data_IF_995311442440
#
_entry.id   IF_995311442440
#
_cell.length_a   1.000
_cell.length_b   1.000
_cell.length_c   1.000
_cell.angle_alpha   90.00
_cell.angle_beta   90.00
_cell.angle_gamma   90.00
#
_symmetry.space_group_name_H-M   'P 1'
#
loop_
_entity.id
_entity.type
_entity.pdbx_description
1 polymer ?
#
# COMPACT_ATOMS: atom_id res chain seq x y z
N UNK A 1 -15.13 10.89 61.37
CA UNK A 1 -16.55 11.42 61.37
C UNK A 1 -17.19 10.58 60.02
N UNK A 2 -18.22 10.16 60.07
CA UNK A 2 -19.45 9.88 59.37
C UNK A 2 -19.09 9.74 57.75
N UNK A 3 -20.14 8.67 57.21
CA UNK A 3 -20.79 7.61 57.49
C UNK A 3 -21.22 6.49 55.97
N UNK A 4 -21.45 5.58 56.01
CA UNK A 4 -22.35 5.06 55.22
C UNK A 4 -22.76 5.36 53.66
N UNK A 5 -22.85 4.55 52.60
CA UNK A 5 -22.77 3.03 52.57
C UNK A 5 -22.88 2.65 51.32
N UNK A 6 -22.77 1.26 50.77
CA UNK A 6 -23.32 0.42 50.38
C UNK A 6 -24.10 0.52 48.74
N UNK A 7 -23.59 0.11 47.82
CA UNK A 7 -24.44 -0.62 46.63
C UNK A 7 -23.96 -2.25 46.46
N UNK A 8 -24.09 -3.30 47.17
CA UNK A 8 -23.37 -4.26 46.32
C UNK A 8 -24.08 -4.17 44.66
N UNK A 9 -23.19 -4.69 43.50
CA UNK A 9 -23.21 -5.60 42.81
C UNK A 9 -22.99 -6.95 42.27
N UNK A 10 -23.74 -7.95 41.94
CA UNK A 10 -23.11 -9.14 41.82
C UNK A 10 -22.06 -9.49 40.71
N UNK A 11 -20.50 -9.78 41.28
CA UNK A 11 -20.30 -10.91 40.16
C UNK A 11 -20.48 -12.25 39.86
N UNK A 12 -20.66 -12.00 38.57
CA UNK A 12 -21.22 -13.75 38.35
C UNK A 12 -19.50 -14.15 37.15
N UNK A 13 -19.30 -14.98 37.86
CA UNK A 13 -18.71 -16.25 37.59
C UNK A 13 -18.85 -17.06 36.24
N UNK A 14 -18.64 -17.13 35.56
CA UNK A 14 -19.15 -18.40 34.31
C UNK A 14 -17.93 -18.90 34.01
N UNK A 15 -17.74 -19.94 33.99
CA UNK A 15 -16.72 -21.10 34.12
C UNK A 15 -17.02 -22.10 32.44
N UNK A 16 -16.25 -21.62 31.70
CA UNK A 16 -16.48 -22.64 30.46
C UNK A 16 -16.15 -23.53 30.65
N UNK A 17 -16.48 -24.47 30.82
CA UNK A 17 -15.10 -25.98 30.66
C UNK A 17 -15.13 -26.97 28.95
N UNK A 18 -14.14 -26.23 28.50
CA UNK A 18 -14.45 -27.75 27.23
C UNK A 18 -12.87 -28.06 27.06
N UNK A 19 -13.45 -29.62 27.21
CA UNK A 19 -12.20 -30.41 27.58
C UNK A 19 -11.59 -30.63 25.98
N UNK A 20 -11.00 -30.57 25.39
CA UNK A 20 -9.79 -30.70 24.54
C UNK A 20 -8.73 -31.19 24.94
N UNK A 21 -8.04 -32.69 25.15
CA UNK A 21 -6.56 -33.46 25.24
C UNK A 21 -5.86 -32.98 26.18
N UNK A 22 -6.27 -33.13 27.46
CA UNK A 22 -5.10 -33.13 28.78
C UNK A 22 -4.37 -32.57 29.44
N UNK A 23 -4.29 -30.49 28.91
CA UNK A 23 -3.70 -30.35 29.65
C UNK A 23 -4.34 -29.09 29.81
N UNK A 24 -4.26 -28.39 31.80
CA UNK A 24 -5.33 -27.28 32.16
C UNK A 24 -4.24 -25.90 32.07
N UNK A 25 -5.34 -25.09 30.88
CA UNK A 25 -4.73 -24.29 31.54
C UNK A 25 -6.13 -22.95 31.59
N UNK A 26 -5.98 -22.17 32.87
CA UNK A 26 -6.72 -21.61 33.50
C UNK A 26 -6.77 -20.10 32.34
N UNK A 27 -7.54 -19.65 31.22
CA UNK A 27 -7.65 -17.95 30.94
C UNK A 27 -8.44 -17.42 31.47
N UNK A 28 -8.57 -16.54 32.85
CA UNK A 28 -9.81 -15.70 33.19
C UNK A 28 -9.84 -14.65 32.06
N UNK A 29 -11.19 -14.50 31.71
CA UNK A 29 -11.66 -13.08 31.46
C UNK A 29 -13.32 -12.76 32.14
N UNK A 30 -12.57 -11.00 32.46
CA UNK A 30 -13.29 -10.56 33.23
C UNK A 30 -14.75 -9.94 32.20
N UNK A 31 -15.67 -10.53 32.17
CA UNK A 31 -16.84 -9.42 31.13
C UNK A 31 -18.16 -8.67 32.39
N UNK A 32 -17.52 -7.33 31.99
CA UNK A 32 -18.57 -6.46 32.33
C UNK A 32 -19.95 -6.20 31.70
N UNK A 33 -21.17 -7.33 32.75
CA UNK A 33 -22.33 -7.14 31.11
C UNK A 33 -23.03 -5.74 31.84
N UNK A 34 -22.64 -4.64 31.42
CA UNK A 34 -23.68 -3.43 31.57
C UNK A 34 -25.26 -3.42 30.74
N UNK A 35 -25.65 -4.48 31.99
CA UNK A 35 -27.65 -3.81 31.47
C UNK A 35 -28.06 -2.44 31.70
N UNK A 36 -28.46 -1.66 30.36
CA UNK A 36 -29.33 -0.34 31.12
C UNK A 36 -29.38 0.20 29.63
N UNK A 37 -30.56 -0.16 29.01
CA UNK A 37 -31.31 1.01 28.01
C UNK A 37 -31.41 2.15 28.46
N UNK A 38 -30.48 3.21 28.25
CA UNK A 38 -30.97 4.74 28.10
C UNK A 38 -29.68 5.67 27.53
N UNK A 39 -29.80 6.06 26.34
CA UNK A 39 -28.77 7.12 25.61
C UNK A 39 -28.54 7.91 26.39
N UNK A 40 -27.18 8.36 26.87
CA UNK A 40 -26.62 9.91 26.28
C UNK A 40 -25.17 9.95 26.44
N UNK A 41 -24.54 10.31 25.28
CA UNK A 41 -23.69 10.93 24.95
C UNK A 41 -22.77 12.04 26.07
N UNK A 42 -21.91 11.49 26.74
CA UNK A 42 -20.75 12.34 27.09
C UNK A 42 -18.89 12.26 26.29
N UNK A 43 -19.19 13.44 25.60
CA UNK A 43 -17.93 13.66 24.86
C UNK A 43 -17.20 14.25 25.97
N UNK A 44 -15.84 13.00 26.25
CA UNK A 44 -15.08 13.44 26.90
C UNK A 44 -13.38 14.05 25.64
N UNK A 45 -14.02 15.29 25.82
CA UNK A 45 -12.93 16.60 25.16
C UNK A 45 -11.37 15.98 25.38
N UNK A 46 -10.48 15.20 25.13
CA UNK A 46 -9.52 15.68 25.58
C UNK A 46 -8.59 16.70 24.70
N UNK A 47 -8.16 17.32 25.71
CA UNK A 47 -7.40 18.50 25.00
C UNK A 47 -6.01 18.24 24.75
N UNK A 48 -5.97 18.39 22.93
CA UNK A 48 -4.70 18.04 22.22
C UNK A 48 -3.99 19.08 22.78
N UNK A 49 -2.73 19.26 23.29
CA UNK A 49 -1.91 20.89 22.72
C UNK A 49 -1.23 20.04 21.63
N UNK A 50 -1.13 21.04 20.65
CA UNK A 50 -0.47 21.04 19.36
C UNK A 50 1.46 20.49 19.71
N UNK A 51 1.92 19.46 19.27
CA UNK A 51 2.89 19.01 19.55
C UNK A 51 3.91 19.90 18.52
N UNK A 52 4.36 20.75 18.43
CA UNK A 52 5.33 21.47 17.79
C UNK A 52 6.16 20.66 16.97
N UNK A 53 6.52 20.65 15.66
CA UNK A 53 7.45 19.39 14.62
C UNK A 53 8.08 20.65 14.43
N UNK A 54 9.55 20.70 14.52
CA UNK A 54 10.53 21.83 14.24
C UNK A 54 10.43 20.97 12.66
N UNK A 55 10.45 21.93 11.63
CA UNK A 55 11.42 21.45 10.86
C UNK A 55 12.43 22.49 10.22
N UNK A 56 13.59 21.20 10.59
CA UNK A 56 14.83 22.34 9.95
C UNK A 56 14.85 22.37 8.93
N UNK A 57 14.49 24.09 8.21
CA UNK A 57 14.61 24.53 6.78
C UNK A 57 16.42 24.87 6.90
N UNK A 58 16.53 23.83 5.75
CA UNK A 58 18.36 24.23 5.13
C UNK A 58 17.52 25.29 4.32
N UNK A 59 18.59 25.93 4.35
CA UNK A 59 18.51 27.12 3.55
C UNK A 59 19.50 27.28 2.33
N UNK A 60 18.75 27.54 1.31
CA UNK A 60 19.47 27.23 0.50
C UNK A 60 19.51 29.04 -0.20
N UNK A 61 20.76 29.33 -0.61
CA UNK A 61 21.23 31.05 -0.88
C UNK A 61 20.81 30.99 -2.24
N UNK A 62 20.13 31.81 -2.73
CA UNK A 62 19.57 33.10 -3.64
C UNK A 62 20.79 33.57 -4.68
N UNK A 63 21.06 33.83 -5.71
CA UNK A 63 21.35 34.93 -6.36
C UNK A 63 20.90 34.31 -7.79
N UNK A 64 19.75 34.75 -8.47
CA UNK A 64 19.86 35.35 -9.97
C UNK A 64 21.18 36.20 -10.62
N UNK A 65 20.80 36.40 -11.78
CA UNK A 65 19.95 36.58 -13.23
C UNK A 65 21.23 36.75 -13.90
N UNK A 66 20.45 36.33 -15.19
CA UNK A 66 20.82 36.57 -17.59
C UNK A 66 22.09 37.83 -17.30
N UNK A 67 22.75 37.11 -18.61
CA UNK A 67 22.78 37.35 -19.57
C UNK A 67 23.98 37.54 -21.00
N UNK A 68 23.60 36.49 -21.79
CA UNK A 68 24.69 37.03 -23.11
C UNK A 68 25.94 36.92 -23.30
N UNK A 69 26.11 35.79 -24.05
CA UNK A 69 27.21 36.28 -25.84
C UNK A 69 28.33 36.05 -25.55
N UNK A 70 29.32 35.24 -26.58
CA UNK A 70 29.94 34.89 -27.53
C UNK A 70 31.65 34.77 -27.29
N UNK A 71 32.14 33.97 -27.77
CA UNK A 71 33.12 33.90 -28.89
C UNK A 71 34.59 34.12 -28.02
N UNK A 72 35.47 32.84 -28.71
CA UNK A 72 36.85 32.82 -28.67
C UNK A 72 38.07 33.00 -28.03
N UNK A 73 39.44 32.36 -27.88
CA UNK A 73 40.61 32.61 -28.18
C UNK A 73 41.48 32.97 -26.97
N UNK A 74 42.44 32.16 -26.45
CA UNK A 74 43.76 32.46 -26.61
C UNK A 74 44.38 32.88 -25.09
N UNK A 75 45.50 31.88 -25.29
CA UNK A 75 46.38 32.04 -23.41
C UNK A 75 47.21 33.42 -24.09
N UNK A 76 47.95 34.07 -22.73
CA UNK A 76 49.30 34.31 -23.16
C UNK A 76 50.02 33.64 -21.72
N UNK A 77 51.09 33.39 -22.02
CA UNK A 77 52.93 33.04 -21.21
C UNK A 77 52.94 34.59 -21.19
N UNK A 78 53.82 34.82 -20.01
CA UNK A 78 55.30 35.88 -19.67
C UNK A 78 55.79 35.52 -18.49
N UNK A 79 56.61 34.43 -18.05
CA UNK A 79 58.33 34.79 -17.79
C UNK A 79 58.66 35.40 -16.94
N UNK A 80 60.03 35.08 -16.08
CA UNK A 80 60.54 35.26 -15.04
C UNK A 80 61.06 36.38 -14.84
N UNK A 81 62.03 37.01 -13.92
CA UNK A 81 63.63 36.42 -13.42
C UNK A 81 64.02 35.66 -12.47
N UNK A 82 65.18 35.12 -12.50
CA UNK A 82 66.11 34.58 -12.03
C UNK A 82 66.94 35.12 -11.27
N UNK A 83 67.63 35.09 -9.88
CA UNK A 83 68.98 35.11 -9.61
C UNK A 83 69.55 33.85 -8.34
N UNK A 84 70.26 33.55 -8.66
CA UNK A 84 71.18 32.09 -8.23
C UNK A 84 71.51 32.18 -6.96
N UNK A 85 71.53 31.15 -5.84
CA UNK A 85 73.09 30.77 -5.28
C UNK A 85 72.76 30.00 -4.05
N UNK A 86 73.13 29.07 -3.69
CA UNK A 86 73.84 28.08 -3.03
C UNK A 86 72.83 27.71 -1.71
N UNK A 87 72.68 26.16 -1.46
CA UNK A 87 72.80 25.30 -0.99
C UNK A 87 72.27 25.43 1.12
N UNK A 88 70.95 24.73 1.41
CA UNK A 88 71.16 24.74 3.11
C UNK A 88 69.91 23.94 2.80
N UNK A 89 70.28 22.54 3.00
CA UNK A 89 68.92 21.65 4.29
C UNK A 89 67.25 21.64 4.35
N UNK A 90 66.89 21.14 3.37
CA UNK A 90 65.14 20.62 4.03
C UNK A 90 65.06 19.25 5.29
N UNK A 91 64.58 19.59 5.64
CA UNK A 91 64.05 18.63 6.59
C UNK A 91 62.74 17.50 5.79
N UNK A 92 63.94 15.82 5.91
CA UNK A 92 62.97 15.44 5.34
C UNK A 92 61.88 14.82 6.04
N UNK A 93 60.59 15.19 5.59
CA UNK A 93 59.73 14.22 6.44
C UNK A 93 59.41 13.06 6.05
N UNK A 94 59.72 12.08 6.77
CA UNK A 94 59.56 10.25 7.55
C UNK A 94 58.22 9.91 6.82
N UNK A 95 58.85 9.11 5.47
CA UNK A 95 57.75 7.86 4.88
C UNK A 95 57.62 7.01 6.07
N UNK A 96 55.93 6.95 5.94
CA UNK A 96 55.18 5.58 6.61
C UNK A 96 55.31 4.41 6.12
N UNK A 97 55.54 3.51 6.66
CA UNK A 97 55.85 2.08 6.26
C UNK A 97 54.75 1.20 4.99
N UNK A 98 54.78 1.19 4.31
CA UNK A 98 53.88 0.20 3.17
C UNK A 98 53.49 -0.73 3.49
N UNK A 99 54.14 -1.70 4.95
CA UNK A 99 53.37 -2.56 5.73
C UNK A 99 51.84 -2.09 6.16
N UNK A 100 51.58 -0.98 6.42
CA UNK A 100 49.86 -0.75 7.21
C UNK A 100 48.84 -0.57 5.77
N UNK A 101 49.27 0.03 4.79
CA UNK A 101 48.73 -0.11 3.57
C UNK A 101 48.27 -1.51 3.16
N UNK A 102 49.19 -2.11 3.15
CA UNK A 102 49.37 -3.83 2.47
C UNK A 102 48.82 -3.99 3.67
N UNK A 103 48.31 -4.30 5.19
CA UNK A 103 48.17 -4.72 6.02
C UNK A 103 46.35 -4.88 5.83
N UNK A 104 46.20 -3.32 5.31
CA UNK A 104 44.34 -2.82 5.92
C UNK A 104 43.92 -3.67 3.78
N UNK A 105 44.92 -3.36 3.02
CA UNK A 105 44.65 -4.13 1.61
C UNK A 105 44.43 -5.85 1.93
N UNK A 106 45.59 -6.06 2.68
CA UNK A 106 45.15 -7.47 3.07
C UNK A 106 44.31 -8.17 4.00
N UNK A 107 43.84 -7.53 5.15
CA UNK A 107 42.58 -7.61 5.91
C UNK A 107 41.29 -7.56 5.07
N UNK A 108 41.53 -6.46 4.32
CA UNK A 108 40.47 -6.44 3.28
C UNK A 108 40.07 -7.47 2.01
N UNK A 109 41.39 -7.90 2.40
CA UNK A 109 40.82 -8.94 0.55
C UNK A 109 40.97 -10.37 1.75
N UNK A 110 41.01 -10.82 2.68
CA UNK A 110 40.73 -11.85 3.47
C UNK A 110 39.07 -12.30 3.64
N UNK A 111 38.21 -11.26 3.07
CA UNK A 111 36.88 -11.66 2.32
C UNK A 111 36.53 -10.79 0.93
N UNK A 112 37.23 -11.80 -0.17
CA UNK A 112 37.09 -12.06 -1.30
C UNK A 112 36.83 -10.69 -1.77
N UNK A 113 38.71 -10.00 -1.88
CA UNK A 113 39.14 -9.78 -3.60
C UNK A 113 38.44 -8.32 -4.11
N UNK A 114 37.26 -7.90 -3.54
CA UNK A 114 36.45 -6.57 -4.76
C UNK A 114 36.36 -5.59 -3.80
N UNK A 115 36.37 -4.91 -4.90
CA UNK A 115 36.21 -3.05 -4.17
C UNK A 115 34.62 -3.24 -3.73
N UNK A 116 34.21 -2.68 -2.63
CA UNK A 116 32.83 -2.85 -1.98
C UNK A 116 32.30 -1.85 -2.52
N UNK A 117 30.92 -1.93 -2.53
CA UNK A 117 30.43 -0.97 -4.09
C UNK A 117 29.73 0.29 -3.41
N UNK A 118 30.14 0.26 -1.87
CA UNK A 118 30.43 1.95 -1.80
C UNK A 118 31.69 3.04 -2.73
N UNK A 119 32.62 2.20 -2.58
CA UNK A 119 33.87 2.42 -3.46
C UNK A 119 33.49 2.82 -4.74
N UNK A 120 32.69 2.10 -5.27
CA UNK A 120 32.63 3.17 -6.76
C UNK A 120 31.47 4.11 -6.94
N UNK A 121 30.77 4.54 -5.77
CA UNK A 121 29.48 5.48 -5.30
C UNK A 121 28.32 4.98 -5.60
N UNK A 122 28.19 3.16 -5.51
CA UNK A 122 27.19 2.90 -5.21
C UNK A 122 26.94 2.75 -3.65
N UNK A 123 25.72 2.43 -3.44
CA UNK A 123 25.49 2.24 -1.87
C UNK A 123 24.77 3.26 -1.07
N UNK A 124 24.05 4.10 -1.67
CA UNK A 124 24.02 5.39 -0.64
C UNK A 124 22.58 4.81 0.24
N UNK A 125 22.48 5.78 1.73
CA UNK A 125 21.19 5.81 2.65
C UNK A 125 19.82 5.35 2.12
N UNK A 126 19.83 5.72 0.96
CA UNK A 126 18.30 5.92 -0.15
C UNK A 126 18.08 4.34 0.17
N UNK A 127 17.02 3.90 -0.57
CA UNK A 127 16.40 2.58 -0.37
C UNK A 127 16.85 1.86 -1.62
N UNK A 128 17.34 2.61 -2.60
CA UNK A 128 17.91 2.13 -3.37
C UNK A 128 19.43 1.58 -2.95
N UNK A 129 20.26 2.40 -2.28
CA UNK A 129 21.51 2.17 -2.18
C UNK A 129 21.45 0.83 -0.79
N UNK A 130 20.48 1.07 -0.43
CA UNK A 130 20.42 -0.36 1.16
C UNK A 130 20.09 -1.65 0.11
N UNK A 131 19.58 -1.75 -0.82
CA UNK A 131 19.08 -2.77 -1.93
C UNK A 131 20.34 -2.78 -2.11
N UNK A 132 21.40 -2.23 -2.84
CA UNK A 132 22.69 -2.76 -3.27
C UNK A 132 23.47 -3.68 -2.08
N UNK A 133 23.74 -2.80 -0.88
CA UNK A 133 24.28 -3.18 0.12
C UNK A 133 23.84 -4.43 0.76
N UNK A 134 22.62 -4.93 0.62
CA UNK A 134 22.13 -6.00 0.93
C UNK A 134 22.14 -7.00 -0.25
N UNK A 135 22.21 -7.00 -0.94
CA UNK A 135 22.94 -7.73 -2.32
C UNK A 135 24.40 -7.71 -2.37
N UNK A 136 25.09 -6.91 -2.06
CA UNK A 136 26.52 -6.91 -1.72
C UNK A 136 26.77 -7.94 -0.43
N UNK A 137 26.17 -7.90 0.38
CA UNK A 137 26.16 -8.71 2.02
C UNK A 137 25.67 -10.51 1.42
N UNK A 138 24.41 -10.60 0.40
CA UNK A 138 24.46 -11.86 0.00
C UNK A 138 25.39 -12.60 -0.62
N UNK A 139 25.71 -11.42 -1.22
CA UNK A 139 27.30 -11.95 -2.97
C UNK A 139 28.36 -12.25 -1.58
N UNK A 140 28.82 -11.22 -1.32
CA UNK A 140 30.05 -11.51 -0.83
C UNK A 140 30.30 -12.49 1.06
N UNK A 141 29.19 -12.24 1.69
CA UNK A 141 28.70 -12.66 2.79
C UNK A 141 28.27 -14.11 2.77
N UNK A 142 27.52 -14.53 1.86
CA UNK A 142 26.88 -15.68 1.57
C UNK A 142 27.51 -16.88 0.31
N UNK A 143 28.94 -16.32 -0.14
CA UNK A 143 29.13 -16.63 -1.25
C UNK A 143 28.55 -17.02 -2.37
N UNK A 144 27.42 -16.34 -3.13
CA UNK A 144 26.62 -16.57 -3.95
C UNK A 144 26.25 -15.78 -5.12
N UNK A 145 26.88 -16.46 -6.55
CA UNK A 145 26.96 -16.01 -7.40
C UNK A 145 25.60 -14.55 -7.91
N UNK A 146 26.34 -13.88 -8.20
CA UNK A 146 24.95 -12.01 -8.74
C UNK A 146 23.56 -12.88 -8.75
N UNK A 147 23.12 -13.52 -9.69
CA UNK A 147 21.85 -14.22 -9.98
C UNK A 147 21.54 -14.81 -8.47
N UNK A 148 22.20 -15.29 -7.81
CA UNK A 148 21.82 -15.75 -7.12
C UNK A 148 21.17 -15.15 -5.52
N UNK A 149 22.25 -14.16 -5.20
CA UNK A 149 21.93 -13.11 -4.36
C UNK A 149 20.88 -12.23 -4.57
N UNK A 150 21.10 -11.61 -5.85
CA UNK A 150 19.42 -11.09 -6.60
C UNK A 150 17.96 -11.73 -6.27
N UNK A 151 18.15 -13.59 -6.78
CA UNK A 151 16.99 -14.11 -6.22
C UNK A 151 17.00 -14.65 -5.05
N UNK A 152 18.19 -14.63 -4.01
CA UNK A 152 17.85 -14.67 -2.44
C UNK A 152 17.39 -13.23 -1.86
N UNK A 153 17.91 -12.22 -2.29
CA UNK A 153 16.98 -10.57 -2.02
C UNK A 153 15.84 -10.41 -1.80
N UNK A 154 15.55 -11.03 -3.14
CA UNK A 154 14.01 -11.27 -3.84
C UNK A 154 13.05 -12.14 -3.03
N UNK A 155 13.58 -13.20 -2.28
CA UNK A 155 13.01 -14.14 -1.24
C UNK A 155 12.84 -13.98 -0.18
N UNK A 156 13.47 -13.20 0.56
CA UNK A 156 13.84 -12.12 2.06
C UNK A 156 12.73 -11.12 1.60
N UNK A 157 12.97 -10.08 0.65
CA UNK A 157 11.68 -9.52 0.79
C UNK A 157 9.97 -10.15 0.46
N UNK A 158 10.09 -11.26 -0.30
CA UNK A 158 9.15 -11.73 -0.17
C UNK A 158 8.33 -12.41 0.90
N UNK A 159 9.11 -12.84 1.87
CA UNK A 159 9.09 -13.62 3.56
C UNK A 159 8.52 -12.31 4.26
N UNK A 160 8.95 -11.48 4.02
CA UNK A 160 8.69 -10.06 4.87
C UNK A 160 7.36 -9.59 4.34
N UNK A 161 6.80 -9.30 3.49
CA UNK A 161 5.56 -8.99 2.75
C UNK A 161 4.51 -10.31 2.98
N UNK A 162 4.86 -11.49 3.20
CA UNK A 162 4.17 -12.87 3.16
C UNK A 162 2.78 -12.59 4.07
N UNK A 163 3.23 -12.21 5.16
CA UNK A 163 1.98 -11.69 6.36
C UNK A 163 0.59 -10.80 5.76
N UNK A 164 1.22 -9.98 4.78
CA UNK A 164 0.23 -9.01 4.07
C UNK A 164 -0.38 -9.53 2.56
N UNK A 165 -0.02 -10.41 1.89
CA UNK A 165 -0.15 -11.16 1.31
C UNK A 165 -1.62 -12.52 1.59
N UNK A 166 -1.17 -12.94 2.93
CA UNK A 166 -2.01 -13.65 3.50
C UNK A 166 -3.44 -13.01 3.86
N UNK A 167 -3.30 -11.37 4.59
CA UNK A 167 -4.37 -10.95 4.93
C UNK A 167 -5.07 -10.31 3.34
N UNK A 168 -4.31 -10.18 2.87
CA UNK A 168 -4.84 -9.31 0.99
C UNK A 168 -6.24 -10.76 0.73
N UNK A 169 -5.68 -11.99 0.89
CA UNK A 169 -5.61 -13.38 0.43
C UNK A 169 -7.31 -13.67 0.77
N UNK A 170 -7.09 -13.18 2.52
CA UNK A 170 -8.29 -13.90 3.50
C UNK A 170 -9.23 -13.12 3.05
N UNK A 171 -8.77 -11.76 2.52
CA UNK A 171 -10.12 -10.60 2.28
C UNK A 171 -10.99 -10.87 1.07
N UNK A 172 -9.77 -11.09 -0.09
CA UNK A 172 -9.94 -11.45 -1.38
C UNK A 172 -11.16 -12.22 -1.35
N UNK A 173 -10.68 -13.91 -0.77
CA UNK A 173 -11.85 -15.14 -0.62
C UNK A 173 -13.54 -14.53 0.18
N UNK A 174 -13.42 -13.96 1.33
CA UNK A 174 -14.90 -13.25 1.64
C UNK A 174 -15.08 -12.58 0.43
N UNK A 175 -14.80 -11.62 0.09
CA UNK A 175 -15.13 -10.96 -1.23
C UNK A 175 -15.76 -11.95 -2.40
N UNK A 176 -14.99 -12.96 -2.83
CA UNK A 176 -15.03 -13.71 -3.60
C UNK A 176 -16.64 -14.54 -2.89
N UNK A 177 -16.21 -15.08 -1.84
CA UNK A 177 -17.64 -15.31 -1.72
C UNK A 177 -19.23 -14.91 -1.11
N UNK A 178 -19.36 -13.78 -0.99
CA UNK A 178 -20.74 -12.39 -1.06
C UNK A 178 -20.34 -11.54 -2.13
N UNK A 179 -19.91 -11.87 -3.34
CA UNK A 179 -20.12 -11.14 -4.96
C UNK A 179 -21.54 -11.92 -5.01
N UNK A 180 -22.27 -12.56 -5.43
CA UNK A 180 -23.26 -12.66 -5.62
C UNK A 180 -24.27 -11.41 -5.24
N UNK A 181 -24.32 -11.41 -4.04
CA UNK A 181 -25.09 -10.48 -2.85
C UNK A 181 -24.55 -8.91 -3.07
N UNK A 182 -23.42 -8.64 -3.57
CA UNK A 182 -22.81 -7.68 -3.81
C UNK A 182 -23.42 -7.23 -5.82
N UNK A 183 -23.53 -8.03 -6.78
CA UNK A 183 -23.90 -7.59 -7.72
C UNK A 183 -25.26 -7.33 -7.89
N UNK A 184 -26.11 -8.64 -7.20
CA UNK A 184 -27.56 -7.88 -6.70
C UNK A 184 -27.81 -6.45 -6.60
N UNK A 185 -27.34 -6.21 -5.39
CA UNK A 185 -27.34 -4.68 -5.22
C UNK A 185 -26.85 -3.76 -5.93
N UNK A 186 -25.75 -4.28 -6.45
CA UNK A 186 -25.24 -3.18 -7.99
C UNK A 186 -25.72 -3.48 -9.10
N UNK A 187 -26.53 -4.39 -9.50
CA UNK A 187 -27.98 -4.27 -10.02
C UNK A 187 -29.01 -3.72 -9.95
N UNK A 188 -29.47 -3.24 -8.71
CA UNK A 188 -30.65 -2.71 -8.40
C UNK A 188 -30.53 -0.78 -8.43
N UNK A 189 -28.65 -1.26 -8.42
CA UNK A 189 -28.26 0.45 -8.27
C UNK A 189 -28.09 0.82 -9.24
N UNK A 190 -28.06 0.05 -10.43
CA UNK A 190 -27.77 0.59 -11.58
C UNK A 190 -29.22 1.07 -12.56
N UNK A 191 -30.54 -0.11 -12.24
CA UNK A 191 -31.45 -0.28 -12.65
C UNK A 191 -32.14 1.32 -12.30
N UNK A 192 -32.04 1.76 -10.96
CA UNK A 192 -32.47 3.10 -10.49
C UNK A 192 -31.80 4.00 -10.74
N UNK A 193 -30.67 4.13 -11.22
CA UNK A 193 -30.36 5.09 -12.53
C UNK A 193 -30.87 5.47 -14.10
N UNK A 194 -30.87 4.14 -14.53
CA UNK A 194 -31.41 3.84 -15.77
C UNK A 194 -32.74 4.25 -15.91
N UNK A 195 -33.87 4.32 -14.56
CA UNK A 195 -34.93 5.30 -14.43
C UNK A 195 -34.86 6.63 -14.01
N UNK A 196 -33.71 7.19 -13.79
CA UNK A 196 -33.78 8.53 -13.13
C UNK A 196 -33.25 9.08 -11.87
N UNK A 197 -33.74 7.52 -11.04
CA UNK A 197 -34.33 7.93 -9.68
C UNK A 197 -32.97 7.85 -8.90
N UNK A 198 -32.40 9.04 -8.45
CA UNK A 198 -31.06 9.57 -7.93
C UNK A 198 -30.93 9.15 -6.15
N UNK A 199 -32.23 9.11 -5.89
CA UNK A 199 -32.66 9.11 -4.39
C UNK A 199 -32.57 7.40 -4.34
N UNK A 200 -32.88 6.54 -5.27
CA UNK A 200 -32.79 5.24 -5.19
C UNK A 200 -31.65 4.51 -5.09
N UNK A 201 -30.85 4.97 -6.19
CA UNK A 201 -29.40 5.25 -6.32
C UNK A 201 -28.74 5.34 -5.64
N UNK A 202 -28.98 6.71 -4.84
CA UNK A 202 -27.70 7.02 -3.68
C UNK A 202 -28.40 5.72 -2.01
N UNK A 203 -29.50 5.22 -2.29
CA UNK A 203 -30.00 4.04 -1.29
C UNK A 203 -29.45 2.97 -1.58
N UNK A 204 -29.36 2.76 -2.31
CA UNK A 204 -28.61 1.10 -2.49
C UNK A 204 -27.22 1.26 -2.73
N UNK A 205 -26.62 2.69 -2.84
CA UNK A 205 -24.99 2.98 -2.75
C UNK A 205 -24.94 2.90 -1.54
N UNK A 206 -25.68 3.55 -0.21
CA UNK A 206 -25.26 3.08 1.10
C UNK A 206 -25.77 1.92 1.71
N UNK A 207 -26.72 1.20 0.98
CA UNK A 207 -26.73 -0.27 1.05
C UNK A 207 -25.57 -1.13 0.70
N UNK A 208 -25.43 -1.04 0.23
CA UNK A 208 -23.62 -1.54 -0.64
C UNK A 208 -22.58 -1.02 -0.08
N UNK A 209 -22.30 -0.37 0.86
CA UNK A 209 -21.44 0.09 1.95
C UNK A 209 -21.64 -0.57 3.39
N UNK A 210 -22.98 -0.27 3.73
CA UNK A 210 -23.62 -0.47 4.81
C UNK A 210 -23.45 -2.93 4.71
N UNK A 211 -23.42 -2.96 3.65
CA UNK A 211 -23.26 -4.61 3.12
C UNK A 211 -21.61 -4.73 3.58
N UNK A 212 -21.01 -4.66 2.55
CA UNK A 212 -19.50 -4.49 2.93
C UNK A 212 -19.20 -4.21 4.17
N UNK A 213 -19.77 -3.19 4.82
CA UNK A 213 -19.07 -3.02 6.49
C UNK A 213 -19.94 -4.42 7.21
N UNK A 214 -20.83 -4.42 7.63
CA UNK A 214 -21.25 -5.51 8.01
C UNK A 214 -20.57 -6.98 8.16
N UNK A 215 -20.04 -7.26 6.71
CA UNK A 215 -19.57 -8.95 6.05
C UNK A 215 -18.55 -8.10 6.67
N UNK A 216 -18.03 -7.00 6.99
CA UNK A 216 -16.24 -6.80 6.89
C UNK A 216 -15.40 -6.61 5.83
N UNK A 217 -16.08 -6.65 4.74
CA UNK A 217 -15.51 -6.83 3.28
C UNK A 217 -14.67 -5.15 3.26
N UNK A 218 -13.34 -5.25 2.63
CA UNK A 218 -12.68 -3.75 2.43
C UNK A 218 -11.96 -4.15 1.43
N UNK A 219 -12.10 -3.47 0.05
CA UNK A 219 -11.56 -3.37 -1.24
C UNK A 219 -10.17 -2.83 -0.68
N UNK A 220 -9.98 -1.97 0.21
CA UNK A 220 -8.56 -1.35 0.28
C UNK A 220 -7.57 -2.47 0.56
N UNK A 221 -8.03 -3.35 1.66
CA UNK A 221 -7.11 -4.28 2.00
C UNK A 221 -6.18 -5.51 0.85
N UNK A 222 -7.15 -5.54 -0.29
CA UNK A 222 -6.72 -6.10 -1.39
C UNK A 222 -5.68 -5.64 -2.07
N UNK A 223 -5.50 -3.60 -2.22
CA UNK A 223 -4.76 -2.92 -2.85
C UNK A 223 -3.69 -2.96 -2.06
N UNK A 224 -3.55 -3.36 -1.31
CA UNK A 224 -2.12 -2.96 0.37
C UNK A 224 -0.92 -3.40 -0.13
N UNK A 225 -1.55 -5.06 -1.05
CA UNK A 225 -0.31 -5.61 -1.49
C UNK A 225 0.68 -5.06 -2.55
N UNK A 226 0.11 -4.86 -3.16
CA UNK A 226 0.58 -3.97 -4.59
C UNK A 226 1.13 -2.71 -4.26
N UNK A 227 0.86 -1.72 -2.93
CA UNK A 227 1.28 -0.25 -3.00
C UNK A 227 2.24 -1.00 -1.87
N UNK A 228 2.19 -1.80 -1.00
CA UNK A 228 3.57 -2.40 -0.03
C UNK A 228 4.76 -2.66 -1.15
N UNK A 229 4.44 -3.41 -2.07
CA UNK A 229 5.46 -4.01 -3.11
C UNK A 229 6.17 -3.38 -4.04
N UNK A 230 5.55 -2.23 -4.64
CA UNK A 230 5.67 -1.17 -5.18
C UNK A 230 7.49 -0.19 -4.87
N UNK A 231 7.20 0.25 -3.89
CA UNK A 231 8.30 1.04 -3.49
C UNK A 231 9.36 -0.30 -3.78
N UNK A 232 9.12 -1.51 -3.21
CA UNK A 232 10.62 -2.27 -2.69
C UNK A 232 10.78 -2.73 -4.41
N UNK A 233 10.41 -2.67 -5.04
CA UNK A 233 10.14 -3.49 -6.56
C UNK A 233 11.15 -1.49 -7.34
N UNK A 234 10.31 -0.80 -7.34
CA UNK A 234 11.23 0.48 -7.79
C UNK A 234 12.70 0.03 -6.87
N UNK A 235 12.77 -0.03 -5.81
CA UNK A 235 14.32 -0.01 -4.85
C UNK A 235 15.58 -1.08 -6.03
N UNK A 236 14.45 -1.93 -6.07
CA UNK A 236 15.23 -3.33 -6.54
C UNK A 236 15.80 -3.08 -7.69
N UNK A 237 14.80 -2.43 -8.91
CA UNK A 237 15.00 -2.30 -10.00
C UNK A 237 16.03 -1.23 -10.53
N UNK A 238 15.96 0.32 -9.63
CA UNK A 238 16.81 1.24 -10.01
C UNK A 238 18.20 0.29 -8.91
N UNK A 239 18.36 -0.39 -8.24
CA UNK A 239 19.81 -0.84 -7.66
C UNK A 239 20.39 -1.52 -8.49
N UNK A 240 19.31 -2.41 -9.30
CA UNK A 240 20.16 -3.49 -9.74
C UNK A 240 20.79 -3.00 -11.23
N UNK A 241 20.12 -2.09 -11.77
CA UNK A 241 20.44 -0.95 -12.93
C UNK A 241 21.09 -0.10 -12.62
N UNK A 242 21.58 0.18 -11.70
CA UNK A 242 22.20 1.20 -11.61
C UNK A 242 23.96 0.58 -11.21
N UNK A 243 23.64 -1.06 -10.72
CA UNK A 243 24.82 -1.98 -10.88
C UNK A 243 25.25 -2.52 -12.22
N UNK A 244 24.36 -1.90 -12.97
CA UNK A 244 24.41 -2.73 -14.54
C UNK A 244 25.26 -1.69 -15.77
N UNK A 245 24.81 -0.18 -14.83
CA UNK A 245 25.32 0.53 -15.28
C UNK A 245 26.96 0.93 -15.12
N UNK A 246 27.20 0.13 -14.14
CA UNK A 246 28.37 1.28 -13.16
C UNK A 246 29.55 0.25 -13.17
N UNK A 247 30.78 0.04 -13.20
CA UNK A 247 32.09 -0.45 -13.44
C UNK A 247 32.10 -1.76 -12.24
N UNK A 248 30.78 -2.30 -12.40
CA UNK A 248 31.32 -3.63 -11.08
C UNK A 248 31.53 -4.68 -11.94
N UNK A 249 32.90 -5.02 -11.80
CA UNK A 249 33.67 -6.44 -12.64
C UNK A 249 32.28 -7.36 -12.70
N UNK A 250 32.86 -7.71 -11.23
CA UNK A 250 32.46 -9.26 -11.16
C UNK A 250 30.51 -9.29 -11.10
N UNK A 251 30.00 -8.11 -11.50
CA UNK A 251 28.73 -8.39 -12.29
C UNK A 251 28.33 -8.83 -13.76
N UNK A 252 30.15 -8.66 -14.36
CA UNK A 252 30.25 -9.12 -16.11
C UNK A 252 30.44 -10.68 -15.56
N UNK A 253 30.77 -11.09 -14.94
CA UNK A 253 30.63 -12.97 -14.23
C UNK A 253 29.75 -13.37 -13.51
N UNK A 254 28.92 -12.60 -12.92
CA UNK A 254 28.09 -13.40 -11.97
C UNK A 254 26.65 -13.86 -12.34
N UNK A 255 26.87 -14.58 -13.40
CA UNK A 255 25.61 -14.89 -14.16
C UNK A 255 25.84 -16.51 -14.59
N UNK A 256 24.88 -17.44 -14.93
CA UNK A 256 24.36 -18.62 -15.44
C UNK A 256 24.83 -18.85 -16.75
N UNK A 257 25.08 -19.95 -17.21
CA UNK A 257 25.73 -20.85 -18.34
C UNK A 257 25.06 -19.46 -19.78
N UNK A 258 23.90 -19.31 -19.75
CA UNK A 258 23.62 -18.61 -21.36
C UNK A 258 23.38 -17.11 -20.87
N UNK A 259 23.89 -16.72 -19.83
CA UNK A 259 23.60 -14.77 -19.47
C UNK A 259 24.80 -15.13 -18.31
N UNK A 260 26.05 -14.96 -18.70
CA UNK A 260 27.06 -15.08 -18.00
C UNK A 260 26.98 -13.56 -17.12
N UNK A 261 27.23 -12.27 -18.43
CA UNK A 261 27.07 -11.08 -17.82
C UNK A 261 25.79 -10.26 -17.91
N UNK A 262 25.50 -10.30 -16.44
CA UNK A 262 24.51 -9.33 -16.14
C UNK A 262 23.93 -7.83 -16.71
N UNK A 263 25.44 -6.88 -17.12
CA UNK A 263 25.11 -5.82 -17.60
C UNK A 263 24.62 -5.83 -19.02
N UNK A 264 25.13 -6.39 -19.58
CA UNK A 264 24.45 -6.92 -21.13
C UNK A 264 22.72 -7.16 -20.89
N UNK A 265 22.32 -7.25 -22.17
CA UNK A 265 20.69 -7.75 -22.74
C UNK A 265 21.31 -9.36 -23.44
N UNK A 266 20.25 -9.90 -22.75
CA UNK A 266 20.41 -11.65 -22.95
C UNK A 266 20.13 -11.59 -24.86
N UNK A 267 21.69 -11.86 -25.10
CA UNK A 267 21.19 -12.39 -26.07
C UNK A 267 20.92 -13.48 -27.27
N UNK A 268 20.12 -14.17 -26.36
CA UNK A 268 19.35 -15.49 -26.58
C UNK A 268 17.90 -15.22 -26.32
N UNK A 269 17.53 -13.91 -26.11
CA UNK A 269 16.46 -13.46 -25.78
C UNK A 269 15.50 -14.62 -24.91
N UNK A 270 15.85 -15.75 -24.32
CA UNK A 270 15.70 -16.64 -23.38
C UNK A 270 14.56 -16.16 -22.17
N UNK A 271 15.69 -15.01 -21.35
CA UNK A 271 15.54 -14.25 -20.13
C UNK A 271 14.57 -13.37 -20.50
N UNK A 272 14.44 -12.63 -21.45
CA UNK A 272 12.72 -11.91 -21.77
C UNK A 272 11.39 -13.08 -22.05
N UNK A 273 12.13 -14.16 -22.77
CA UNK A 273 10.69 -14.92 -23.00
C UNK A 273 10.23 -15.72 -21.55
N UNK A 274 11.09 -16.05 -20.85
CA UNK A 274 11.26 -16.57 -19.52
C UNK A 274 10.48 -15.89 -18.90
N UNK A 275 10.63 -14.44 -18.89
CA UNK A 275 9.99 -13.68 -17.72
C UNK A 275 8.27 -13.43 -18.03
N UNK A 276 8.61 -12.68 -19.53
CA UNK A 276 6.60 -12.93 -20.23
C UNK A 276 6.07 -14.43 -19.87
N UNK A 277 6.34 -15.06 -20.11
CA UNK A 277 5.99 -16.59 -19.39
C UNK A 277 5.29 -16.93 -18.33
N UNK A 278 6.28 -16.62 -17.40
CA UNK A 278 5.91 -16.79 -16.11
C UNK A 278 4.89 -15.52 -15.59
N UNK A 279 5.09 -14.66 -16.08
CA UNK A 279 4.35 -13.63 -16.03
C UNK A 279 2.85 -13.71 -16.52
N UNK A 280 2.66 -14.32 -17.43
CA UNK A 280 1.65 -14.50 -18.28
C UNK A 280 0.87 -15.88 -17.23
N UNK A 281 1.71 -16.77 -16.67
CA UNK A 281 1.17 -17.92 -15.69
C UNK A 281 0.48 -17.33 -14.48
N UNK A 282 1.47 -16.45 -13.72
CA UNK A 282 1.62 -15.63 -12.62
C UNK A 282 -0.21 -15.18 -12.37
N UNK A 283 -0.28 -14.48 -14.13
CA UNK A 283 -1.67 -13.68 -14.22
C UNK A 283 -2.82 -14.48 -13.94
N UNK A 284 -2.48 -15.43 -14.98
CA UNK A 284 -4.04 -16.35 -14.94
C UNK A 284 -3.92 -17.50 -13.99
N UNK A 285 -2.54 -17.89 -13.08
CA UNK A 285 -2.90 -18.90 -11.72
C UNK A 285 -3.68 -17.39 -10.89
N UNK A 286 -3.36 -15.94 -10.76
CA UNK A 286 -3.48 -15.11 -9.98
C UNK A 286 -5.03 -14.64 -10.00
N UNK A 287 -5.45 -14.71 -11.33
CA UNK A 287 -7.12 -14.30 -11.81
C UNK A 287 -8.17 -15.28 -11.40
N UNK A 288 -7.56 -16.88 -11.25
CA UNK A 288 -8.46 -17.68 -10.26
C UNK A 288 -8.52 -17.43 -9.55
N UNK A 289 -7.83 -17.26 -8.59
CA UNK A 289 -8.08 -16.88 -7.07
C UNK A 289 -8.84 -15.65 -6.54
N UNK A 290 -9.71 -15.34 -7.25
CA UNK A 290 -10.85 -14.85 -7.06
C UNK A 290 -10.36 -13.10 -6.75
N UNK A 291 -9.29 -12.81 -7.20
CA UNK A 291 -8.89 -11.27 -7.25
C UNK A 291 -9.77 -10.66 -8.37
N UNK A 292 -10.50 -10.87 -9.30
CA UNK A 292 -10.87 -10.81 -11.11
C UNK A 292 -12.29 -11.11 -10.93
N UNK A 293 -12.88 -12.12 -10.65
CA UNK A 293 -14.47 -12.84 -10.74
C UNK A 293 -15.35 -11.31 -10.52
N UNK A 294 -15.23 -10.62 -10.14
CA UNK A 294 -16.53 -9.33 -10.29
C UNK A 294 -17.15 -9.36 -11.81
N UNK A 295 -18.08 -8.99 -12.28
CA UNK A 295 -18.41 -9.23 -13.38
C UNK A 295 -18.39 -8.10 -14.24
N UNK A 296 -18.38 -7.15 -14.07
CA UNK A 296 -17.57 -6.27 -14.67
C UNK A 296 -16.24 -5.93 -15.65
N UNK A 297 -15.22 -7.22 -15.97
CA UNK A 297 -14.04 -6.67 -16.31
C UNK A 297 -13.70 -8.43 -16.83
N UNK A 298 -14.76 -8.45 -18.06
CA UNK A 298 -14.24 -9.22 -19.13
C UNK A 298 -13.36 -8.84 -20.01
N UNK A 299 -13.29 -7.16 -20.10
CA UNK A 299 -12.06 -6.42 -21.11
C UNK A 299 -10.60 -6.51 -19.99
N UNK A 300 -10.75 -6.12 -18.69
CA UNK A 300 -9.90 -6.02 -18.04
C UNK A 300 -9.15 -7.51 -18.02
N UNK A 301 -9.76 -8.91 -18.18
CA UNK A 301 -9.00 -10.08 -17.70
C UNK A 301 -8.16 -10.01 -19.39
N UNK A 302 -9.15 -9.58 -20.32
CA UNK A 302 -8.39 -9.57 -21.81
C UNK A 302 -6.86 -8.20 -21.46
N UNK A 303 -6.83 -7.25 -21.27
CA UNK A 303 -6.66 -6.65 -20.74
C UNK A 303 -5.09 -6.73 -19.97
N UNK A 304 -4.63 -7.41 -19.01
CA UNK A 304 -4.06 -8.45 -17.88
C UNK A 304 -3.54 -9.99 -18.41
N UNK A 305 -4.20 -10.22 -19.65
CA UNK A 305 -3.70 -11.03 -20.62
C UNK A 305 -2.82 -10.93 -21.47
N UNK A 306 -3.07 -9.44 -22.19
CA UNK A 306 -2.11 -9.10 -23.50
C UNK A 306 -1.07 -8.70 -22.59
N UNK A 307 -0.92 -8.14 -21.47
CA UNK A 307 0.29 -7.40 -20.66
C UNK A 307 1.68 -8.37 -21.24
N UNK A 308 1.62 -9.21 -20.86
CA UNK A 308 2.73 -10.28 -21.02
C UNK A 308 3.68 -10.18 -22.03
N UNK A 309 2.35 -10.31 -23.38
CA UNK A 309 2.75 -9.97 -24.54
C UNK A 309 3.61 -8.52 -25.31
N UNK A 310 3.13 -8.08 -24.72
CA UNK A 310 3.53 -6.36 -24.38
C UNK A 310 4.41 -5.82 -24.06
N UNK A 311 4.87 -6.03 -22.70
CA UNK A 311 5.95 -6.27 -21.98
C UNK A 311 7.14 -7.15 -22.69
N UNK A 312 6.96 -8.11 -23.11
CA UNK A 312 8.39 -9.21 -24.37
C UNK A 312 9.16 -8.06 -25.07
N UNK A 313 8.61 -7.07 -26.18
CA UNK A 313 9.79 -6.83 -26.88
C UNK A 313 9.77 -5.20 -25.86
N UNK A 314 9.51 -4.95 -25.06
CA UNK A 314 9.71 -3.90 -24.12
C UNK A 314 10.86 -4.50 -23.03
N UNK A 315 11.19 -5.57 -22.60
CA UNK A 315 11.96 -5.95 -22.19
C UNK A 315 13.08 -7.19 -22.79
N UNK A 316 13.38 -6.73 -24.15
CA UNK A 316 14.38 -6.88 -24.76
C UNK A 316 15.72 -6.50 -24.67
N UNK A 317 15.67 -5.34 -24.46
CA UNK A 317 16.72 -4.22 -24.58
C UNK A 317 17.29 -4.24 -22.61
N UNK A 318 16.92 -4.77 -22.04
CA UNK A 318 17.33 -4.67 -20.67
C UNK A 318 18.18 -5.58 -20.23
N UNK A 319 19.00 -5.17 -18.99
CA UNK A 319 20.51 -5.69 -18.57
C UNK A 319 19.63 -7.29 -18.19
N UNK A 320 20.56 -7.90 -18.47
CA UNK A 320 19.87 -9.67 -17.82
C UNK A 320 19.75 -9.61 -16.25
N UNK A 321 20.46 -9.06 -15.43
CA UNK A 321 20.20 -8.72 -13.94
C UNK A 321 19.45 -8.33 -13.49
N UNK A 322 18.37 -7.48 -14.13
CA UNK A 322 16.89 -7.10 -13.98
C UNK A 322 15.87 -7.94 -14.43
N UNK A 323 16.21 -8.64 -15.41
CA UNK A 323 15.27 -9.49 -16.04
C UNK A 323 15.44 -11.14 -14.93
N UNK A 324 16.74 -11.07 -14.41
CA UNK A 324 16.43 -12.56 -13.78
C UNK A 324 15.89 -11.59 -12.22
N UNK A 325 16.00 -10.76 -11.70
CA UNK A 325 15.10 -10.34 -10.62
C UNK A 325 13.50 -10.07 -10.73
N UNK A 326 13.32 -10.24 -12.16
CA UNK A 326 11.33 -10.25 -12.54
C UNK A 326 11.64 -11.73 -12.77
N UNK A 327 12.02 -12.46 -13.28
CA UNK A 327 11.97 -14.19 -13.41
C UNK A 327 11.78 -14.14 -11.64
N UNK A 328 13.02 -14.43 -11.36
CA UNK A 328 13.00 -14.68 -9.99
C UNK A 328 11.50 -14.03 -8.96
N UNK A 329 11.15 -13.23 -9.38
CA UNK A 329 10.30 -12.51 -8.67
C UNK A 329 8.43 -13.12 -9.00
N UNK A 330 8.74 -13.66 -10.31
CA UNK A 330 7.46 -14.57 -10.95
C UNK A 330 7.69 -15.52 -10.60
N UNK A 331 8.90 -16.45 -10.39
CA UNK A 331 8.99 -17.85 -9.81
C UNK A 331 8.58 -18.07 -8.59
N UNK A 332 8.92 -17.32 -7.68
CA UNK A 332 8.86 -16.92 -6.28
C UNK A 332 7.16 -17.07 -6.49
N UNK A 333 6.66 -15.73 -6.87
CA UNK A 333 4.87 -15.62 -6.59
C UNK A 333 4.33 -16.51 -7.06
N UNK A 334 4.70 -17.43 -7.98
CA UNK A 334 4.08 -18.75 -8.64
C UNK A 334 4.09 -20.38 -7.36
N UNK A 335 5.38 -19.97 -6.66
CA UNK A 335 4.99 -21.21 -5.41
C UNK A 335 4.48 -20.35 -4.47
N UNK A 336 4.41 -19.27 -4.54
CA UNK A 336 3.45 -18.58 -3.21
C UNK A 336 1.99 -19.00 -3.19
N UNK A 337 2.16 -18.75 -4.52
CA UNK A 337 0.45 -19.40 -5.01
C UNK A 337 0.16 -20.64 -5.29
N UNK A 338 1.15 -21.59 -5.33
CA UNK A 338 1.05 -22.91 -5.35
C UNK A 338 0.84 -23.37 -3.62
N UNK A 339 1.87 -22.99 -3.05
CA UNK A 339 1.35 -23.34 -1.49
C UNK A 339 -0.07 -22.87 -0.65
N UNK A 340 -0.20 -21.75 -1.17
CA UNK A 340 -1.63 -20.98 -0.94
C UNK A 340 -3.05 -21.74 -1.89
N UNK A 341 -2.84 -22.69 -2.40
CA UNK A 341 -4.12 -23.34 -3.07
C UNK A 341 -4.20 -24.69 -2.52
N UNK A 342 -2.84 -25.19 -1.91
CA UNK A 342 -3.06 -26.31 -0.70
C UNK A 342 -3.92 -26.39 0.69
N UNK A 343 -5.19 -26.94 0.34
CA UNK A 343 -6.82 -26.79 1.45
C UNK A 343 -5.80 -26.74 3.14
N UNK A 344 -5.02 -27.41 3.58
CA UNK A 344 -4.70 -27.90 4.23
C UNK A 344 -4.05 -25.99 4.62
N UNK A 345 -2.84 -25.48 3.96
CA UNK A 345 -2.26 -24.57 4.30
C UNK A 345 -3.20 -23.27 4.43
N UNK A 346 -3.98 -23.21 3.35
CA UNK A 346 -5.31 -22.36 3.61
C UNK A 346 -5.98 -22.66 4.74
N UNK A 347 -6.66 -23.57 5.44
CA UNK A 347 -6.99 -23.86 6.48
C UNK A 347 -6.25 -23.20 7.81
N UNK A 348 -4.83 -23.75 8.24
CA UNK A 348 -3.98 -23.18 8.68
C UNK A 348 -4.08 -21.72 8.93
N UNK A 349 -3.96 -20.51 7.40
CA UNK A 349 -4.33 -19.43 7.79
C UNK A 349 -5.71 -19.12 7.42
N UNK A 350 -6.52 -19.82 8.08
CA UNK A 350 -7.94 -19.16 8.26
C UNK A 350 -7.90 -18.25 7.03
N UNK A 351 -8.10 -19.06 5.34
CA UNK A 351 -8.21 -18.47 4.43
C UNK A 351 -9.70 -18.97 3.77
N UNK A 352 -10.75 -18.78 3.90
CA UNK A 352 -12.08 -19.08 3.20
C UNK A 352 -11.66 -19.72 1.78
N UNK A 353 -12.39 -20.79 1.44
CA UNK A 353 -12.64 -21.85 0.35
C UNK A 353 -13.21 -20.67 -0.17
N UNK A 354 -13.24 -20.44 -1.52
CA UNK A 354 -13.55 -19.92 -2.54
C UNK A 354 -14.75 -20.33 -3.08
N UNK A 355 -16.20 -20.13 -3.37
CA UNK A 355 -17.24 -21.01 -4.16
C UNK A 355 -17.13 -20.21 -5.33
N UNK A 356 -16.86 -21.24 -6.12
CA UNK A 356 -17.30 -21.22 -7.19
C UNK A 356 -18.95 -20.63 -7.87
N UNK A 357 -18.92 -19.99 -8.28
CA UNK A 357 -19.97 -19.38 -8.67
C UNK A 357 -20.88 -19.98 -10.37
N UNK A 358 -21.57 -19.96 -10.83
CA UNK A 358 -21.90 -20.23 -12.20
C UNK A 358 -21.93 -19.06 -12.66
N UNK A 359 -21.72 -18.32 -14.01
CA UNK A 359 -21.91 -16.95 -14.50
C UNK A 359 -23.19 -16.97 -15.27
N UNK A 360 -23.66 -18.35 -15.48
CA UNK A 360 -25.27 -17.66 -15.83
C UNK A 360 -26.16 -17.51 -14.51
N UNK A 361 -26.07 -17.93 -13.22
CA UNK A 361 -26.53 -17.79 -12.31
C UNK A 361 -26.68 -16.25 -11.38
N UNK A 362 -25.49 -15.84 -11.99
CA UNK A 362 -25.29 -14.37 -11.63
C UNK A 362 -26.27 -13.44 -12.07
N UNK A 363 -26.74 -12.23 -11.49
CA UNK A 363 -27.54 -11.08 -12.05
C UNK A 363 -26.07 -9.73 -12.75
N UNK A 364 -25.47 -10.61 -13.11
CA UNK A 364 -24.65 -9.48 -14.60
C UNK A 364 -25.12 -9.56 -15.95
N UNK A 365 -25.29 -7.59 -15.76
CA UNK A 365 -25.44 -6.81 -17.19
C UNK A 365 -24.08 -6.71 -17.25
N UNK A 366 -23.94 -7.33 -18.34
CA UNK A 366 -22.77 -7.28 -19.06
C UNK A 366 -22.56 -5.64 -20.29
N UNK A 367 -21.65 -4.57 -19.08
CA UNK A 367 -21.25 -3.84 -19.81
C UNK A 367 -20.09 -3.19 -20.15
N UNK A 368 -19.80 -2.80 -21.53
CA UNK A 368 -18.81 -2.41 -22.16
C UNK A 368 -17.65 -1.59 -21.53
N UNK A 369 -16.67 -1.83 -21.77
CA UNK A 369 -15.71 -1.14 -20.29
C UNK A 369 -15.86 0.34 -20.35
N UNK A 370 -15.93 1.16 -21.44
CA UNK A 370 -16.17 2.60 -21.57
C UNK A 370 -17.25 3.16 -20.78
N UNK A 371 -18.64 2.01 -21.11
CA UNK A 371 -19.65 2.21 -19.94
C UNK A 371 -19.65 1.72 -18.36
N UNK A 372 -19.19 0.83 -18.54
CA UNK A 372 -18.32 0.80 -16.91
C UNK A 372 -17.66 1.74 -16.41
N UNK A 373 -16.57 2.40 -17.08
CA UNK A 373 -15.58 3.41 -16.24
C UNK A 373 -16.97 5.03 -16.07
N UNK A 374 -17.75 5.18 -17.31
CA UNK A 374 -18.32 6.55 -17.01
C UNK A 374 -19.57 6.14 -15.73
N UNK A 375 -19.95 4.67 -15.64
CA UNK A 375 -20.87 4.43 -14.67
C UNK A 375 -20.17 4.46 -13.33
N UNK A 376 -19.16 4.13 -13.21
CA UNK A 376 -18.28 3.90 -12.05
C UNK A 376 -17.41 5.25 -11.64
N UNK A 377 -17.21 6.28 -12.41
CA UNK A 377 -17.00 7.75 -12.14
C UNK A 377 -18.43 8.42 -11.90
N UNK A 378 -19.98 8.28 -12.20
CA UNK A 378 -21.03 8.51 -11.95
C UNK A 378 -21.25 8.57 -10.94
N UNK A 379 -20.78 6.95 -10.05
CA UNK A 379 -21.27 6.08 -8.70
C UNK A 379 -20.23 7.18 -7.80
N UNK A 380 -19.05 7.41 -8.27
CA UNK A 380 -18.69 8.15 -6.92
C UNK A 380 -18.72 10.31 -7.27
N UNK A 381 -19.19 10.35 -8.30
CA UNK A 381 -19.93 11.57 -8.24
C UNK A 381 -21.63 11.78 -7.17
N UNK A 382 -21.82 10.67 -7.19
CA UNK A 382 -23.00 10.72 -6.51
C UNK A 382 -22.84 10.33 -5.21
N UNK A 383 -22.33 9.47 -4.76
CA UNK A 383 -21.57 9.29 -3.25
C UNK A 383 -20.67 10.74 -2.91
N UNK A 384 -20.00 11.22 -3.52
CA UNK A 384 -19.53 12.56 -2.72
C UNK A 384 -20.80 13.38 -2.75
N UNK A 385 -21.67 13.59 -3.76
CA UNK A 385 -22.88 14.30 -3.65
C UNK A 385 -23.35 14.10 -2.14
N UNK A 386 -24.00 12.79 -1.72
CA UNK A 386 -24.38 12.32 -0.86
C UNK A 386 -24.10 12.59 0.41
N UNK A 387 -22.06 12.20 0.13
CA UNK A 387 -21.52 12.76 1.71
C UNK A 387 -21.24 13.91 1.89
N UNK A 388 -21.40 15.18 0.94
CA UNK A 388 -21.38 16.46 0.95
C UNK A 388 -22.90 16.96 1.81
N UNK A 389 -24.19 16.05 1.00
CA UNK A 389 -25.40 16.60 1.94
C UNK A 389 -25.21 16.04 3.38
N UNK A 390 -24.63 14.80 3.72
CA UNK A 390 -24.80 14.34 5.03
C UNK A 390 -24.12 15.48 6.17
N UNK A 391 -23.02 15.55 5.67
CA UNK A 391 -21.98 16.58 5.88
C UNK A 391 -22.80 18.24 6.36
N UNK A 392 -23.26 18.94 5.70
CA UNK A 392 -24.25 19.54 5.38
C UNK A 392 -25.28 19.68 6.52
N UNK A 393 -25.88 18.66 6.38
CA UNK A 393 -27.00 18.12 7.83
C UNK A 393 -26.37 18.20 8.62
N UNK A 394 -25.71 16.79 8.71
CA UNK A 394 -25.38 17.29 10.13
C UNK A 394 -24.82 18.60 10.67
N UNK A 395 -23.88 19.49 9.91
CA UNK A 395 -23.66 20.62 10.37
C UNK A 395 -24.39 21.37 10.58
N UNK A 396 -25.88 21.32 9.93
CA UNK A 396 -27.10 21.94 10.02
C UNK A 396 -27.91 21.92 11.38
N UNK A 397 -27.70 20.47 11.68
CA UNK A 397 -28.23 19.78 13.26
C UNK A 397 -27.54 20.52 14.43
N UNK A 398 -26.36 20.17 13.87
CA UNK A 398 -25.60 20.65 14.94
C UNK A 398 -25.20 22.35 15.23
N UNK A 399 -25.52 23.03 14.43
CA UNK A 399 -25.88 24.61 14.23
C UNK A 399 -27.39 24.65 15.26
N UNK A 400 -28.40 24.21 14.33
CA UNK A 400 -29.59 23.74 15.45
C UNK A 400 -29.83 23.66 16.50
N UNK A 401 -28.82 22.97 17.31
CA UNK A 401 -28.67 22.68 18.55
C UNK A 401 -27.57 23.08 19.62
N UNK A 402 -26.95 24.06 18.91
CA UNK A 402 -26.21 24.89 19.50
C UNK A 402 -26.37 26.77 19.38
N UNK A 403 -27.36 26.78 18.66
CA UNK A 403 -27.75 28.37 18.55
C UNK A 403 -28.73 28.66 19.48
N UNK A 404 -29.38 29.82 19.98
CA UNK A 404 -30.11 30.11 20.65
C UNK A 404 -31.60 29.80 20.35
N UNK A 405 -32.29 29.61 20.86
CA UNK A 405 -33.98 28.91 20.89
C UNK A 405 -34.83 29.87 19.92
N UNK A 406 -35.08 30.16 18.71
CA UNK A 406 -35.93 30.71 18.11
C UNK A 406 -37.10 30.73 18.96
N UNK A 407 -37.87 31.76 18.81
CA UNK A 407 -39.15 31.79 19.81
C UNK A 407 -40.19 31.82 18.71
N UNK A 408 -40.75 30.43 19.13
CA UNK A 408 -41.80 29.96 18.37
C UNK A 408 -43.40 30.07 18.92
N UNK A 409 -44.23 30.54 17.83
CA UNK A 409 -45.65 30.81 18.49
C UNK A 409 -46.39 29.43 18.48
N UNK A 410 -47.43 29.51 19.49
CA UNK A 410 -48.22 28.19 19.44
C UNK A 410 -49.61 28.04 18.43
N UNK A 411 -49.51 29.00 17.70
CA UNK A 411 -50.55 29.24 16.08
C UNK A 411 -49.88 29.94 15.18
N UNK A 412 -50.00 29.65 14.42
CA UNK A 412 -49.76 30.19 13.29
C UNK A 412 -49.40 32.14 13.19
N UNK A 413 -48.74 32.73 13.28
CA UNK A 413 -49.07 34.24 13.26
C UNK A 413 -49.29 35.01 11.99
N UNK A 414 -48.90 33.66 11.49
CA UNK A 414 -49.78 34.66 9.64
C UNK A 414 -51.34 34.31 9.28
N UNK A 415 -52.20 33.25 10.31
CA UNK A 415 -53.13 33.32 9.13
C UNK A 415 -54.23 34.14 10.34
N UNK A 416 -55.36 34.58 10.18
CA UNK A 416 -56.32 35.10 11.21
C UNK A 416 -56.73 34.09 12.12
N UNK A 417 -57.26 34.99 13.18
CA UNK A 417 -57.37 33.73 14.27
C UNK A 417 -58.74 33.34 14.17
N UNK A 418 -59.19 32.50 14.44
CA UNK A 418 -59.99 31.93 14.44
C UNK A 418 -61.41 32.80 15.04
N UNK A 419 -62.19 32.87 15.08
CA UNK A 419 -62.90 33.75 15.67
C UNK A 419 -63.20 33.11 17.48
N UNK A 420 -63.15 33.73 18.31
CA UNK A 420 -63.51 33.16 19.52
C UNK A 420 -64.60 33.12 19.61
N UNK A 421 -65.02 32.09 19.73
CA UNK A 421 -66.82 31.78 20.40
C UNK A 421 -66.86 32.12 21.83
N UNK A 422 -67.09 33.08 22.18
CA UNK A 422 -67.03 33.98 23.33
C UNK A 422 -68.41 33.50 24.19
N UNK A 423 -69.38 32.20 23.43
CA UNK A 423 -70.46 32.07 24.26
C UNK A 423 -70.19 30.64 25.24
N UNK A 424 -69.28 30.63 25.81
CA UNK A 424 -69.05 29.41 26.79
C UNK A 424 -68.01 30.31 28.02
N UNK A 425 -68.20 31.05 28.40
CA UNK A 425 -67.23 32.18 29.21
C UNK A 425 -68.33 32.58 30.50
N UNK A 426 -69.26 32.95 29.72
CA UNK A 426 -70.71 33.69 30.48
C UNK A 426 -71.53 32.67 31.61
N UNK A 427 -71.08 31.18 31.20
CA UNK A 427 -71.92 30.00 32.36
C UNK A 427 -71.40 29.69 33.55
N UNK A 428 -70.06 29.96 33.91
CA UNK A 428 -69.36 29.61 34.93
C UNK A 428 -69.26 30.66 35.97
N UNK A 429 -70.23 31.50 36.44
CA UNK A 429 -69.91 32.89 37.32
C UNK A 429 -71.34 32.60 38.29
N UNK A 430 -72.18 32.14 37.97
CA UNK A 430 -73.74 31.83 39.41
C UNK A 430 -73.27 30.20 39.40
N UNK A 431 -73.01 30.37 40.92
CA UNK A 431 -73.06 29.74 41.82
C UNK A 431 -72.43 30.13 43.20
#
# INVERSE_FOLDING_TARGET
MLSTGRLLRATKLLCDFKTIEGTKKCSFHIYAVNNSSRLRNYVLRRKQQPVAIGFVNFASSDAAAESTANATSQAPVFTTPDISATTGGIPELSATPPELLNTVVENVGRFGGEASLQSIGLGSSSPVGLVQQALEFLHVGMDLPWWGAIAAGTLVIRICVFPLVIMSQRNAAKMNNNLPEMQAIQLKMSEARERGDRLDAARYAQEMMEFMKTKGLNPLKNMVVPLCQAPFFVSMFMGIRGMANAPVESFREGGLWWFVDLTLPDQFYLLPLITSATLALTVEVGTDMGRLNSSNMGMAKYILRAMPVIIFPFTMNFPSGVLVYWCSTNFISLFQVAILRIPTVRDYFKIDRIIKFDKKALPIKEKGFIGGMKESWTNMKITRELEERERLDNANFLRAGRGAIKKTYKFDPTQPRPPRNLSSIQLKKRD
#
